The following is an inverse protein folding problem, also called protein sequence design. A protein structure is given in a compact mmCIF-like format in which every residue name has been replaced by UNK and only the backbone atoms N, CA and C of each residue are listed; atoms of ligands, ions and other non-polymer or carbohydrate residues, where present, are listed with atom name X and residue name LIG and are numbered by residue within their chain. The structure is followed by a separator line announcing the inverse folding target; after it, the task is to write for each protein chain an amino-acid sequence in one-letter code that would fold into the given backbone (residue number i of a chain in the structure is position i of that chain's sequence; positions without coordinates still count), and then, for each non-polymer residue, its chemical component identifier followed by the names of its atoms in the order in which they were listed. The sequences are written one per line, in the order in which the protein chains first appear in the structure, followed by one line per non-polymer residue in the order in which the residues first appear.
data_IF_302643814114
#
_entry.id   IF_302643814114
#
_cell.length_a   1.000
_cell.length_b   1.000
_cell.length_c   1.000
_cell.angle_alpha   90.00
_cell.angle_beta   90.00
_cell.angle_gamma   90.00
#
_symmetry.space_group_name_H-M   'P 1'
#
loop_
_entity.id
_entity.type
_entity.pdbx_description
1 polymer ?
#
# COMPACT_ATOMS: atom_id res chain seq x y z
N UNK A 1 -32.44 7.90 48.02
CA UNK A 1 -32.32 6.08 47.04
C UNK A 1 -31.85 6.65 45.87
N UNK A 2 -31.05 6.57 45.35
CA UNK A 2 -30.49 6.77 43.87
C UNK A 2 -30.24 5.44 43.06
N UNK A 3 -31.06 4.61 42.36
CA UNK A 3 -29.96 3.39 41.59
C UNK A 3 -29.39 3.46 40.87
N UNK A 4 -28.06 3.46 41.20
CA UNK A 4 -27.08 3.61 40.02
C UNK A 4 -27.17 2.07 38.68
N UNK A 5 -27.57 2.43 37.50
CA UNK A 5 -27.78 1.48 36.50
C UNK A 5 -26.75 1.70 36.04
N UNK A 6 -26.02 0.87 35.99
CA UNK A 6 -24.61 0.52 35.22
C UNK A 6 -25.47 -0.71 34.14
N UNK A 7 -25.58 0.10 33.15
CA UNK A 7 -25.88 -0.50 31.55
C UNK A 7 -24.41 -1.79 31.68
N UNK A 8 -24.96 -3.01 32.14
CA UNK A 8 -23.97 -4.21 31.30
C UNK A 8 -24.42 -4.23 29.99
N UNK A 9 -23.41 -3.60 28.92
CA UNK A 9 -23.61 -3.75 27.97
C UNK A 9 -23.34 -5.86 27.92
N UNK A 10 -24.46 -6.24 27.33
CA UNK A 10 -24.62 -7.18 26.81
C UNK A 10 -23.72 -7.94 25.97
N UNK A 11 -22.56 -7.89 26.50
CA UNK A 11 -21.50 -8.60 25.03
C UNK A 11 -22.11 -10.05 24.47
N UNK A 12 -22.39 -10.35 23.19
CA UNK A 12 -22.82 -11.55 22.74
C UNK A 12 -21.85 -12.53 23.38
N UNK A 13 -22.63 -14.11 22.94
CA UNK A 13 -21.78 -15.12 23.95
C UNK A 13 -20.78 -15.16 22.50
N UNK A 14 -18.99 -15.26 22.88
CA UNK A 14 -18.36 -15.42 22.26
C UNK A 14 -18.87 -17.79 21.70
N UNK A 15 -18.63 -17.66 20.50
CA UNK A 15 -18.90 -19.01 19.96
C UNK A 15 -17.69 -19.63 19.75
N UNK A 16 -17.10 -20.21 20.57
CA UNK A 16 -16.12 -21.14 20.39
C UNK A 16 -15.79 -22.09 19.58
N UNK A 17 -15.53 -21.70 18.64
CA UNK A 17 -15.77 -22.93 17.35
C UNK A 17 -14.78 -23.85 17.79
N UNK A 18 -14.92 -25.76 17.83
CA UNK A 18 -14.65 -26.55 18.62
C UNK A 18 -13.59 -27.25 17.50
N UNK A 19 -14.84 -27.18 16.40
CA UNK A 19 -14.27 -28.57 15.30
C UNK A 19 -14.08 -28.21 13.97
N UNK A 20 -13.23 -28.77 13.20
CA UNK A 20 -12.70 -28.22 11.37
C UNK A 20 -14.11 -27.97 11.07
N UNK A 21 -15.12 -28.59 11.14
CA UNK A 21 -16.51 -29.07 10.42
C UNK A 21 -16.83 -27.76 10.53
N UNK A 22 -17.22 -27.26 11.87
CA UNK A 22 -18.06 -26.16 12.27
C UNK A 22 -16.72 -24.71 11.73
N UNK A 23 -15.24 -25.23 11.79
CA UNK A 23 -14.68 -23.84 11.35
C UNK A 23 -14.96 -23.61 9.39
N UNK A 24 -15.22 -24.59 9.10
CA UNK A 24 -15.69 -24.53 7.52
C UNK A 24 -16.84 -24.52 7.29
N UNK A 25 -17.78 -24.88 7.96
CA UNK A 25 -19.41 -24.39 8.36
C UNK A 25 -19.41 -22.60 8.42
N UNK A 26 -18.93 -22.16 9.06
CA UNK A 26 -18.42 -20.72 9.37
C UNK A 26 -18.05 -19.72 8.52
N UNK A 27 -17.05 -20.78 7.51
CA UNK A 27 -15.98 -19.95 6.71
C UNK A 27 -17.42 -19.85 5.48
N UNK A 28 -17.81 -21.07 5.17
CA UNK A 28 -18.99 -21.20 3.86
C UNK A 28 -20.46 -20.07 3.99
N UNK A 29 -20.55 -19.69 5.67
CA UNK A 29 -21.65 -18.89 5.57
C UNK A 29 -21.32 -17.46 5.57
N UNK A 30 -19.93 -17.35 6.21
CA UNK A 30 -19.32 -15.55 6.13
C UNK A 30 -19.25 -15.71 4.61
N UNK A 31 -18.40 -16.29 4.26
CA UNK A 31 -18.59 -16.08 2.33
C UNK A 31 -19.40 -15.65 1.40
N UNK A 32 -20.19 -16.16 1.79
CA UNK A 32 -21.65 -15.94 1.49
C UNK A 32 -22.40 -15.10 1.97
N UNK A 33 -22.29 -14.42 2.90
CA UNK A 33 -22.97 -13.42 3.89
C UNK A 33 -22.02 -12.07 2.94
N UNK A 34 -20.79 -12.24 2.61
CA UNK A 34 -20.58 -11.03 1.66
C UNK A 34 -20.40 -10.86 0.49
N UNK A 35 -20.06 -12.12 -0.44
CA UNK A 35 -20.56 -12.27 -1.77
C UNK A 35 -22.22 -12.07 -2.11
N UNK A 36 -23.11 -11.63 -0.72
CA UNK A 36 -24.66 -11.50 -1.15
C UNK A 36 -24.61 -10.42 -0.89
N UNK A 37 -23.87 -9.19 -0.07
CA UNK A 37 -23.50 -8.07 0.16
C UNK A 37 -22.86 -7.26 -1.65
N UNK A 38 -21.97 -8.00 -1.63
CA UNK A 38 -21.06 -7.86 -3.03
C UNK A 38 -21.84 -7.62 -4.24
N UNK A 39 -22.78 -8.66 -4.38
CA UNK A 39 -23.99 -8.62 -5.51
C UNK A 39 -24.71 -7.31 -5.23
N UNK A 40 -25.20 -7.25 -3.99
CA UNK A 40 -26.10 -5.62 -4.38
C UNK A 40 -25.30 -4.21 -4.29
N UNK A 41 -23.91 -4.20 -3.89
CA UNK A 41 -23.33 -3.14 -4.10
C UNK A 41 -21.97 -3.16 -4.41
N UNK A 42 -21.90 -3.62 -5.59
CA UNK A 42 -20.75 -3.87 -6.40
C UNK A 42 -19.62 -2.46 -5.73
N UNK A 43 -19.77 -1.74 -6.44
CA UNK A 43 -19.64 -0.16 -6.21
C UNK A 43 -18.55 0.00 -4.57
N UNK A 44 -19.23 -0.33 -3.24
CA UNK A 44 -18.64 -0.14 -2.20
C UNK A 44 -17.51 -0.72 -2.03
N UNK A 45 -16.30 -0.12 -2.76
CA UNK A 45 -14.88 -0.85 -2.57
C UNK A 45 -14.77 -0.89 -0.45
N UNK A 46 -15.29 -0.72 0.67
CA UNK A 46 -15.22 -0.81 1.88
C UNK A 46 -15.83 -2.01 2.08
N UNK A 47 -16.76 -2.67 0.96
CA UNK A 47 -16.85 -3.83 1.90
C UNK A 47 -15.94 -4.96 1.00
N UNK A 48 -15.77 -4.63 -0.23
CA UNK A 48 -14.75 -5.57 -0.83
C UNK A 48 -13.07 -5.75 0.30
N UNK A 49 -12.91 -4.19 0.56
CA UNK A 49 -11.57 -4.37 1.60
C UNK A 49 -11.78 -5.29 2.75
N UNK A 50 -13.02 -4.80 3.36
CA UNK A 50 -13.18 -5.93 4.71
C UNK A 50 -13.42 -7.41 4.46
N UNK A 51 -13.93 -7.96 3.19
CA UNK A 51 -13.87 -9.32 2.18
C UNK A 51 -12.57 -9.84 2.39
N UNK A 52 -11.60 -8.92 2.00
CA UNK A 52 -10.24 -9.26 1.44
C UNK A 52 -9.63 -9.01 2.84
N UNK A 53 -10.00 -8.64 3.98
CA UNK A 53 -9.51 -8.25 5.12
C UNK A 53 -9.57 -9.66 5.93
N UNK A 54 -10.89 -9.92 6.17
CA UNK A 54 -11.37 -10.99 6.59
C UNK A 54 -10.76 -12.67 6.27
N UNK A 55 -10.65 -12.72 5.00
CA UNK A 55 -10.20 -13.99 4.07
C UNK A 55 -8.46 -14.30 4.81
N UNK A 56 -7.29 -12.42 4.85
CA UNK A 56 -6.50 -12.89 5.48
C UNK A 56 -6.47 -13.12 6.62
N UNK A 57 -7.37 -12.78 7.28
CA UNK A 57 -7.28 -13.27 8.63
C UNK A 57 -7.43 -14.47 8.93
N UNK A 58 -8.25 -15.14 8.12
CA UNK A 58 -8.60 -16.70 7.86
C UNK A 58 -7.13 -17.51 7.43
N UNK A 59 -5.77 -16.76 7.10
CA UNK A 59 -4.92 -16.76 6.43
C UNK A 59 -4.61 -17.69 4.83
N UNK A 60 -6.16 -17.31 4.80
CA UNK A 60 -6.36 -17.57 2.98
C UNK A 60 -5.85 -16.82 1.55
N UNK A 61 -4.62 -16.40 2.20
CA UNK A 61 -4.25 -15.32 1.14
C UNK A 61 -4.61 -15.15 -0.09
N UNK A 62 -4.58 -16.46 -1.10
CA UNK A 62 -4.66 -16.51 -2.03
C UNK A 62 -6.44 -15.92 -2.27
N UNK A 63 -7.32 -16.32 -1.49
CA UNK A 63 -8.64 -16.07 -1.78
C UNK A 63 -8.86 -14.29 -1.30
N UNK A 64 -7.88 -14.04 -0.72
CA UNK A 64 -7.64 -12.63 -0.48
C UNK A 64 -7.14 -11.62 -1.25
N UNK A 65 -6.09 -12.68 -2.24
CA UNK A 65 -5.52 -11.62 -3.37
C UNK A 65 -7.03 -11.72 -4.65
N UNK A 66 -7.37 -12.99 -5.04
CA UNK A 66 -8.86 -13.24 -5.25
C UNK A 66 -9.35 -11.67 -5.58
N UNK A 67 -10.28 -11.66 -3.99
CA UNK A 67 -10.86 -10.59 -3.67
C UNK A 67 -10.29 -8.97 -4.18
N UNK A 68 -9.04 -8.84 -3.67
CA UNK A 68 -8.86 -7.52 -4.12
C UNK A 68 -8.47 -7.52 -5.50
N UNK A 69 -7.82 -8.40 -6.58
CA UNK A 69 -7.83 -8.37 -8.14
C UNK A 69 -9.51 -8.10 -8.51
N UNK A 70 -10.53 -8.88 -8.09
CA UNK A 70 -11.96 -8.94 -8.78
C UNK A 70 -12.26 -7.46 -8.14
N UNK A 71 -12.02 -6.52 -7.28
CA UNK A 71 -12.05 -5.16 -6.55
C UNK A 71 -11.30 -4.28 -7.65
N UNK A 72 -10.06 -4.49 -7.91
CA UNK A 72 -9.24 -3.80 -9.44
C UNK A 72 -10.38 -3.80 -10.33
N UNK A 73 -10.58 -4.90 -11.06
CA UNK A 73 -11.33 -4.99 -11.96
C UNK A 73 -12.52 -4.43 -12.15
N UNK A 74 -13.31 -3.64 -10.64
CA UNK A 74 -14.48 -2.71 -10.93
C UNK A 74 -13.82 -1.22 -10.64
N UNK A 75 -12.77 -1.38 -9.87
CA UNK A 75 -12.26 0.40 -9.42
C UNK A 75 -10.76 0.56 -9.35
N UNK A 76 -10.28 0.52 -10.68
CA UNK A 76 -8.30 -0.10 -10.44
C UNK A 76 -7.85 1.44 -10.20
N UNK A 77 -8.71 2.55 -10.53
CA UNK A 77 -8.46 4.03 -9.89
C UNK A 77 -7.84 4.49 -8.53
N UNK A 78 -8.62 3.46 -8.08
CA UNK A 78 -9.39 3.88 -6.28
C UNK A 78 -7.72 3.64 -5.33
N UNK A 79 -6.97 4.67 -5.54
CA UNK A 79 -6.03 4.20 -4.80
C UNK A 79 -5.39 3.72 -3.31
N UNK A 80 -6.39 3.79 -2.98
CA UNK A 80 -6.87 3.03 -1.30
C UNK A 80 -6.66 1.87 -1.71
N UNK A 81 -7.23 0.98 -2.62
CA UNK A 81 -7.50 -0.22 -2.96
C UNK A 81 -6.12 -1.40 -2.99
N UNK A 82 -5.08 0.30 -3.70
CA UNK A 82 -4.17 -0.87 -4.10
C UNK A 82 -2.99 -0.52 -2.70
N UNK A 83 -2.92 0.29 -1.62
CA UNK A 83 -2.69 0.74 -0.65
C UNK A 83 -2.51 -0.44 0.16
N UNK A 84 -4.49 -0.91 0.61
CA UNK A 84 -4.59 -2.03 1.38
C UNK A 84 -4.30 -3.37 0.73
N UNK A 85 -4.31 -3.44 -0.51
CA UNK A 85 -3.71 -4.93 -0.96
C UNK A 85 -1.83 -5.00 -0.84
N UNK A 86 -1.46 -3.78 -1.19
CA UNK A 86 -0.04 -3.79 -1.03
C UNK A 86 0.43 -4.00 0.43
N UNK A 87 0.18 -3.26 1.45
CA UNK A 87 0.03 -3.31 2.71
C UNK A 87 -0.76 -4.83 3.29
N UNK A 88 -1.34 -5.30 3.10
CA UNK A 88 -1.98 -7.00 3.31
C UNK A 88 -0.84 -7.94 2.57
N UNK A 89 -0.36 -7.71 1.90
CA UNK A 89 1.06 -8.74 1.33
C UNK A 89 2.38 -8.40 1.97
N UNK A 90 2.67 -7.07 2.48
CA UNK A 90 3.77 -6.47 3.50
C UNK A 90 3.53 -7.09 4.62
N UNK A 91 2.47 -6.92 5.25
CA UNK A 91 1.92 -7.52 6.47
C UNK A 91 2.39 -8.90 6.64
N UNK A 92 2.08 -9.86 5.68
CA UNK A 92 2.29 -11.45 5.71
C UNK A 92 3.68 -11.72 5.25
N UNK A 93 4.73 -10.64 4.81
CA UNK A 93 6.39 -10.96 4.71
C UNK A 93 5.94 -11.49 3.00
N UNK A 94 5.19 -11.59 1.96
CA UNK A 94 4.60 -11.64 0.57
C UNK A 94 5.60 -10.24 -0.30
N UNK A 95 6.78 -10.44 0.01
CA UNK A 95 7.77 -9.33 -0.63
C UNK A 95 7.80 -9.02 -1.75
N UNK A 96 7.41 -10.08 -3.02
CA UNK A 96 7.49 -10.03 -4.46
C UNK A 96 6.36 -10.11 -4.54
N UNK A 97 4.93 -10.31 -3.94
CA UNK A 97 3.34 -9.91 -4.54
C UNK A 97 3.28 -8.44 -4.66
N UNK A 98 4.02 -8.01 -3.20
CA UNK A 98 3.92 -6.65 -3.16
C UNK A 98 4.73 -5.41 -3.50
N UNK A 99 6.55 -6.14 -4.32
CA UNK A 99 6.76 -5.73 -5.33
C UNK A 99 5.97 -5.67 -6.71
N UNK A 100 5.48 -6.53 -7.05
CA UNK A 100 4.37 -6.66 -8.42
C UNK A 100 3.54 -5.46 -8.29
N UNK A 101 2.60 -5.58 -6.93
CA UNK A 101 1.49 -4.73 -7.02
C UNK A 101 1.70 -3.68 -7.41
N UNK A 102 2.83 -3.16 -6.58
CA UNK A 102 3.31 -1.71 -6.46
C UNK A 102 3.94 -1.11 -8.01
N UNK A 103 4.81 -2.05 -8.58
CA UNK A 103 5.11 -2.14 -9.86
C UNK A 103 3.83 -1.68 -11.15
N UNK A 104 2.75 -2.84 -10.91
CA UNK A 104 1.53 -2.27 -11.38
C UNK A 104 0.88 -1.04 -11.32
N UNK A 105 0.69 -0.73 -9.74
CA UNK A 105 0.00 0.66 -9.29
C UNK A 105 1.19 1.82 -9.89
N UNK A 106 2.01 2.01 -9.41
CA UNK A 106 2.97 3.47 -10.47
C UNK A 106 2.91 3.07 -12.16
N UNK A 107 2.94 1.74 -12.40
CA UNK A 107 2.51 1.97 -14.62
C UNK A 107 1.28 2.00 -14.84
N UNK A 108 0.34 1.94 -14.25
CA UNK A 108 -1.11 2.57 -14.00
C UNK A 108 -1.56 3.72 -13.49
N UNK A 109 -1.11 3.95 -12.90
CA UNK A 109 -1.53 5.54 -12.07
C UNK A 109 0.36 6.48 -11.70
N UNK A 110 1.05 6.46 -12.87
CA UNK A 110 2.70 7.40 -12.49
C UNK A 110 1.95 8.77 -12.05
N UNK A 111 0.66 9.28 -11.75
CA UNK A 111 0.64 10.34 -11.13
C UNK A 111 0.25 10.59 -9.75
N UNK A 112 0.26 9.24 -9.24
CA UNK A 112 0.03 9.13 -7.93
C UNK A 112 1.44 9.03 -6.94
N UNK A 113 2.03 10.53 -6.60
CA UNK A 113 3.02 10.20 -5.86
C UNK A 113 3.10 8.96 -4.40
N UNK A 114 1.92 8.84 -3.85
CA UNK A 114 1.70 8.04 -2.24
C UNK A 114 2.67 6.73 -2.62
N UNK A 115 2.37 6.11 -4.14
CA UNK A 115 2.65 4.92 -4.77
C UNK A 115 4.06 4.97 -4.62
N UNK A 116 4.66 6.20 -5.00
CA UNK A 116 6.03 5.84 -5.08
C UNK A 116 7.05 6.41 -4.02
N UNK A 117 5.97 6.93 -3.05
CA UNK A 117 6.97 7.09 -1.72
C UNK A 117 6.94 5.62 -1.18
N UNK A 118 5.45 5.03 -1.24
CA UNK A 118 5.45 3.82 -0.46
C UNK A 118 6.36 2.18 -1.24
N UNK A 119 6.76 2.46 -2.45
CA UNK A 119 7.52 1.55 -2.90
C UNK A 119 8.80 1.79 -3.10
N UNK A 120 9.27 3.05 -3.25
CA UNK A 120 10.67 3.31 -2.70
C UNK A 120 11.08 3.14 -1.09
N UNK A 121 10.01 3.21 -0.41
CA UNK A 121 10.19 2.92 0.93
C UNK A 121 10.33 1.92 1.48
N UNK A 122 9.48 0.90 0.82
CA UNK A 122 9.72 -0.46 1.17
C UNK A 122 11.09 -1.35 0.49
N UNK A 123 11.94 -1.06 -0.57
CA UNK A 123 13.00 -1.19 -1.40
C UNK A 123 14.21 -1.07 -0.34
N UNK A 124 13.75 0.71 0.29
CA UNK A 124 14.71 0.78 1.32
C UNK A 124 14.90 0.13 2.88
N UNK A 125 13.82 -0.36 3.31
CA UNK A 125 13.57 -0.60 4.27
C UNK A 125 14.45 -2.36 4.15
N UNK A 126 13.97 -2.95 2.31
CA UNK A 126 14.58 -4.33 2.49
C UNK A 126 16.52 -4.02 2.71
N UNK A 127 16.81 -3.26 2.19
CA UNK A 127 17.88 -2.71 2.14
C UNK A 127 18.33 -2.52 0.57
N UNK A 128 17.53 -2.51 -0.38
CA UNK A 128 18.00 -2.69 -1.77
C UNK A 128 17.73 -1.14 -2.62
N UNK A 129 18.82 -0.89 -2.28
CA UNK A 129 19.01 1.02 -2.45
C UNK A 129 19.75 0.73 -4.31
N UNK A 130 19.73 0.00 -4.41
CA UNK A 130 19.79 -0.19 -6.06
C UNK A 130 18.61 -0.25 -6.75
N UNK A 131 17.97 -0.65 -6.46
CA UNK A 131 16.61 -0.92 -6.49
C UNK A 131 15.68 0.12 -6.04
N UNK A 132 15.52 0.65 -5.56
CA UNK A 132 15.23 2.03 -4.71
C UNK A 132 15.50 3.36 -5.80
N UNK A 133 16.58 3.23 -6.30
CA UNK A 133 17.25 4.22 -7.20
C UNK A 133 17.10 3.99 -8.60
N UNK A 134 16.71 2.71 -9.38
CA UNK A 134 16.26 2.64 -10.57
C UNK A 134 14.28 2.72 -10.20
N UNK A 135 13.34 2.75 -8.95
CA UNK A 135 12.78 3.44 -9.09
C UNK A 135 12.40 4.86 -9.02
N UNK A 136 13.27 5.78 -8.12
CA UNK A 136 13.40 7.57 -8.56
C UNK A 136 13.69 7.44 -9.60
N UNK A 137 14.91 7.49 -10.02
CA UNK A 137 14.54 7.54 -11.74
C UNK A 137 13.33 7.25 -12.34
N UNK A 138 12.51 6.13 -12.63
CA UNK A 138 11.41 5.79 -13.32
C UNK A 138 10.34 6.98 -13.04
N UNK A 139 10.41 7.30 -11.03
CA UNK A 139 9.65 8.40 -11.30
C UNK A 139 9.74 9.97 -11.48
N UNK A 140 11.34 10.29 -11.33
CA UNK A 140 11.60 11.93 -12.17
C UNK A 140 11.51 11.79 -13.72
N UNK A 141 11.57 10.67 -14.25
CA UNK A 141 10.83 10.86 -15.89
C UNK A 141 9.70 11.26 -15.90
N UNK A 142 8.65 11.48 -14.96
CA UNK A 142 7.39 11.67 -14.89
C UNK A 142 7.52 13.30 -14.54
N UNK A 143 8.59 14.40 -13.99
CA UNK A 143 9.02 15.27 -13.84
C UNK A 143 7.58 15.44 -12.46
N UNK A 144 8.12 14.77 -11.04
CA UNK A 144 7.02 15.05 -10.26
C UNK A 144 7.62 16.16 -9.34
N UNK A 145 6.57 17.03 -8.49
CA UNK A 145 6.93 17.75 -7.91
C UNK A 145 7.91 17.66 -7.34
N UNK A 146 8.43 18.92 -6.86
CA UNK A 146 9.76 18.97 -5.87
C UNK A 146 10.04 18.06 -4.57
N UNK A 147 8.95 17.92 -3.85
CA UNK A 147 8.55 16.98 -3.16
C UNK A 147 9.70 15.62 -3.19
N UNK A 148 9.44 14.94 -4.35
CA UNK A 148 9.72 13.96 -5.34
C UNK A 148 11.23 14.09 -5.42
N UNK A 149 11.53 14.76 -5.72
CA UNK A 149 13.18 15.18 -5.77
C UNK A 149 14.05 15.40 -4.60
N UNK A 150 13.79 16.09 -3.73
CA UNK A 150 14.20 16.47 -2.47
C UNK A 150 14.12 14.66 -1.64
N UNK A 151 13.06 13.98 -2.03
CA UNK A 151 13.27 12.57 -1.20
C UNK A 151 13.99 11.83 -1.36
N UNK A 152 14.58 11.81 -2.96
CA UNK A 152 15.57 10.85 -4.01
C UNK A 152 16.87 11.86 -3.04
N UNK A 153 17.68 13.21 -3.16
CA UNK A 153 18.31 13.31 -2.47
C UNK A 153 18.19 13.04 -1.06
N UNK A 154 17.68 13.23 0.09
CA UNK A 154 17.39 12.45 1.32
C UNK A 154 17.88 11.17 1.24
N UNK A 155 17.23 10.39 0.23
CA UNK A 155 17.69 8.99 0.46
C UNK A 155 18.89 9.15 -0.08
N UNK A 156 19.90 9.75 -0.91
CA UNK A 156 21.11 9.10 -1.34
C UNK A 156 22.09 9.69 0.21
N UNK A 157 21.48 10.61 0.82
CA UNK A 157 21.91 11.30 1.74
C UNK A 157 22.42 10.36 3.08
N UNK A 158 21.11 9.43 3.01
CA UNK A 158 21.18 8.83 4.56
C UNK A 158 22.19 7.49 3.92
N UNK A 159 22.36 7.02 2.63
CA UNK A 159 23.15 5.81 2.60
C UNK A 159 24.79 6.50 2.15
N UNK A 160 25.27 7.09 3.07
CA UNK A 160 26.67 7.28 3.14
C UNK A 160 27.64 6.13 3.24
N UNK A 161 27.93 5.55 2.13
CA UNK A 161 29.28 4.74 2.03
C UNK A 161 30.46 5.42 1.24
N UNK A 162 30.29 6.48 0.25
CA UNK A 162 31.29 7.22 -0.06
C UNK A 162 31.01 9.09 -0.20
N UNK A 163 31.44 9.22 0.76
CA UNK A 163 31.04 10.77 0.66
C UNK A 163 31.82 11.45 -0.81
N UNK A 164 32.03 11.59 -1.53
CA UNK A 164 32.39 12.41 -2.53
C UNK A 164 31.44 11.88 -4.11
N UNK A 165 31.47 10.57 -3.96
CA UNK A 165 30.41 10.27 -5.13
C UNK A 165 28.59 10.61 -4.79
N UNK A 166 28.92 10.22 -3.63
CA UNK A 166 27.18 11.01 -3.05
C UNK A 166 26.91 12.36 -3.41
N UNK A 167 27.98 13.75 -3.35
CA UNK A 167 27.97 14.84 -3.99
C UNK A 167 27.90 14.97 -5.08
N UNK A 168 28.61 14.35 -5.95
CA UNK A 168 28.18 14.00 -7.39
C UNK A 168 26.87 13.97 -8.23
N UNK A 169 26.52 12.97 -7.62
CA UNK A 169 24.72 12.11 -7.79
C UNK A 169 24.06 13.30 -7.24
N UNK A 170 24.18 13.94 -5.87
CA UNK A 170 23.15 14.70 -5.70
C UNK A 170 23.16 16.28 -6.04
N UNK A 171 24.56 16.60 -6.61
CA UNK A 171 24.50 18.14 -7.73
C UNK A 171 23.86 17.70 -8.88
N UNK A 172 24.08 16.19 -9.00
CA UNK A 172 23.39 15.70 -10.81
C UNK A 172 21.72 16.08 -11.05
N UNK A 173 21.11 14.82 -9.75
CA UNK A 173 20.25 15.12 -9.35
C UNK A 173 19.14 16.79 -8.92
N UNK A 174 20.10 17.69 -8.49
CA UNK A 174 19.67 19.16 -8.23
C UNK A 174 19.58 19.35 -9.45
N UNK A 175 20.66 19.32 -10.05
CA UNK A 175 20.81 20.16 -11.99
C UNK A 175 19.86 19.28 -12.93
N UNK A 176 19.26 18.56 -12.65
CA UNK A 176 18.00 18.00 -13.21
C UNK A 176 16.68 18.59 -12.63
N UNK A 177 16.68 18.38 -11.65
CA UNK A 177 15.76 19.16 -10.84
C UNK A 177 15.60 21.09 -11.45
N UNK A 178 16.54 21.30 -11.49
CA UNK A 178 16.71 23.14 -12.19
C UNK A 178 16.32 22.97 -13.38
N UNK A 179 16.39 22.23 -13.89
CA UNK A 179 16.26 22.04 -15.65
C UNK A 179 14.43 21.61 -15.94
N UNK A 180 14.28 20.77 -14.99
CA UNK A 180 12.90 20.51 -14.81
C UNK A 180 11.59 21.46 -14.32
N UNK A 181 12.14 22.18 -13.15
CA UNK A 181 11.26 23.21 -12.68
C UNK A 181 12.28 24.69 -13.04
N UNK A 182 12.20 25.27 -13.58
CA UNK A 182 12.77 26.59 -14.29
C UNK A 182 11.87 27.60 -13.14
N UNK A 183 11.64 27.60 -11.61
CA UNK A 183 11.29 28.67 -10.64
C UNK A 183 12.46 29.32 -10.67
N UNK A 184 12.34 30.88 -10.09
CA UNK A 184 13.20 31.72 -9.74
C UNK A 184 13.67 31.34 -8.30
N UNK A 185 12.79 31.21 -7.83
CA UNK A 185 13.39 30.46 -6.30
C UNK A 185 14.22 29.03 -5.89
N UNK A 186 14.30 28.25 -7.01
CA UNK A 186 15.63 27.33 -7.11
C UNK A 186 16.80 27.93 -7.42
N UNK A 187 17.27 28.81 -7.27
CA UNK A 187 18.99 29.62 -7.60
C UNK A 187 18.71 30.54 -5.57
N UNK A 188 18.18 30.07 -4.81
CA UNK A 188 17.96 30.69 -3.91
C UNK A 188 18.17 29.56 -2.45
N UNK A 189 18.25 28.32 -2.72
CA UNK A 189 18.50 27.32 -1.12
C UNK A 189 19.58 26.62 -1.72
#
# INVERSE_FOLDING_TARGET
RQWNGQDVQLKAPEQKITDVDELLHYRIRKRKEFEDVLRRQRHNIGVWVRYATWEASQLEFERARSVFERALDVDYRNASLWLKYAEMEMKNRFVNHARNIWDRAVTLMPRVDQFWFKYTHMEEMLGNIANARIIFERWMAWAPAKNAWSSYIHMEMRHRRDDDKILERCRDIYERFIVCHPIIESYLS
#
